data_IF_325424666372
#
_entry.id   IF_325424666372
#
_cell.length_a   1.000
_cell.length_b   1.000
_cell.length_c   1.000
_cell.angle_alpha   90.00
_cell.angle_beta   90.00
_cell.angle_gamma   90.00
#
_symmetry.space_group_name_H-M   'P 1'
#
loop_
_entity.id
_entity.type
_entity.pdbx_description
1 polymer ?
#
# COMPACT_ATOMS: atom_id res chain seq x y z
N UNK A 1 11.85 -20.69 -1.15
CA UNK A 1 11.31 -19.80 -2.46
C UNK A 1 9.93 -19.23 -2.01
N UNK A 2 8.69 -20.56 -1.38
CA UNK A 2 7.52 -19.77 -0.94
C UNK A 2 7.10 -19.02 0.16
N UNK A 3 8.09 -19.38 1.06
CA UNK A 3 7.97 -18.46 2.72
C UNK A 3 8.19 -17.48 2.32
N UNK A 4 9.91 -17.35 1.57
CA UNK A 4 10.24 -15.59 1.39
C UNK A 4 9.36 -14.60 0.60
N UNK A 5 8.48 -15.31 -0.46
CA UNK A 5 7.85 -14.93 -1.22
C UNK A 5 6.29 -14.26 -0.29
N UNK A 6 6.24 -15.02 0.46
CA UNK A 6 4.84 -14.60 1.91
C UNK A 6 5.24 -13.80 2.89
N UNK A 7 6.25 -13.48 2.73
CA UNK A 7 6.79 -12.39 3.69
C UNK A 7 7.19 -11.50 3.17
N UNK A 8 7.62 -11.23 2.14
CA UNK A 8 7.62 -9.72 1.20
C UNK A 8 6.45 -9.49 0.84
N UNK A 9 5.47 -10.04 0.76
CA UNK A 9 4.01 -9.69 0.62
C UNK A 9 3.64 -9.18 1.94
N UNK A 10 3.72 -9.68 2.68
CA UNK A 10 3.37 -9.15 3.93
C UNK A 10 3.54 -8.00 4.61
N UNK A 11 5.13 -7.77 4.63
CA UNK A 11 5.62 -7.07 4.92
C UNK A 11 5.30 -5.69 4.04
N UNK A 12 5.48 -5.88 2.58
CA UNK A 12 5.40 -4.65 1.47
C UNK A 12 3.72 -3.75 2.22
N UNK A 13 2.79 -4.79 2.30
CA UNK A 13 1.08 -4.67 2.46
C UNK A 13 1.77 -3.59 3.27
N UNK A 14 2.06 -4.02 4.79
CA UNK A 14 1.95 -3.22 6.19
C UNK A 14 2.83 -1.86 5.84
N UNK A 15 4.06 -1.71 5.45
CA UNK A 15 4.99 -0.79 4.86
C UNK A 15 4.12 0.19 4.27
N UNK A 16 3.69 0.01 3.11
CA UNK A 16 2.45 0.86 2.30
C UNK A 16 1.17 1.40 2.92
N UNK A 17 0.90 0.61 4.09
CA UNK A 17 -0.54 1.17 4.67
C UNK A 17 -0.11 1.75 5.71
N UNK A 18 1.20 1.76 6.40
CA UNK A 18 1.73 2.70 7.14
C UNK A 18 1.71 4.19 6.69
N UNK A 19 2.58 3.98 5.53
CA UNK A 19 2.69 5.23 4.94
C UNK A 19 1.61 5.92 4.58
N UNK A 20 0.52 5.49 3.96
CA UNK A 20 -1.17 5.44 3.80
C UNK A 20 -1.31 6.40 4.97
N UNK A 21 -1.40 5.57 6.17
CA UNK A 21 -1.76 6.26 7.70
C UNK A 21 -1.11 7.58 7.92
N UNK A 22 0.10 7.90 7.34
CA UNK A 22 1.00 9.11 7.26
C UNK A 22 0.55 10.00 6.91
N UNK A 23 0.12 9.54 5.44
CA UNK A 23 0.10 10.28 4.02
C UNK A 23 -1.42 11.29 4.06
N UNK A 24 -2.23 10.73 4.72
CA UNK A 24 -3.45 10.64 4.94
C UNK A 24 -3.56 12.16 6.10
N UNK A 25 -2.52 11.47 6.75
CA UNK A 25 -2.74 13.48 8.00
C UNK A 25 -2.22 14.18 7.05
N UNK A 26 -1.23 14.42 6.37
CA UNK A 26 -0.39 15.02 5.66
C UNK A 26 -0.93 15.91 4.52
N UNK A 27 -2.20 14.87 3.71
CA UNK A 27 -3.22 16.06 3.09
C UNK A 27 -4.16 16.14 3.37
N UNK A 28 -4.44 15.43 4.65
CA UNK A 28 -6.18 16.04 5.56
C UNK A 28 -6.87 15.38 4.46
N UNK A 29 -6.85 14.05 4.27
CA UNK A 29 -8.00 13.76 3.69
C UNK A 29 -8.41 12.14 4.45
N UNK A 30 -9.95 11.95 4.90
CA UNK A 30 -10.58 10.88 5.34
C UNK A 30 -10.23 9.73 4.23
N UNK A 31 -9.93 8.73 5.34
CA UNK A 31 -10.25 7.36 4.22
C UNK A 31 -11.45 6.79 3.84
N UNK A 32 -12.41 7.05 4.04
CA UNK A 32 -13.80 6.95 4.36
C UNK A 32 -14.26 7.49 3.05
N UNK A 33 -13.19 8.75 2.51
CA UNK A 33 -14.11 9.19 1.15
C UNK A 33 -13.32 9.59 0.18
N UNK A 34 -12.10 8.62 0.54
CA UNK A 34 -10.41 8.41 -0.36
C UNK A 34 -10.93 7.10 -1.73
N UNK A 35 -10.89 7.38 -2.91
CA UNK A 35 -10.90 6.92 -3.91
C UNK A 35 -9.60 6.33 -4.29
N UNK A 36 -9.61 4.59 -3.86
CA UNK A 36 -7.94 3.84 -4.06
C UNK A 36 -7.96 3.15 -5.53
N UNK A 37 -6.89 2.96 -6.15
CA UNK A 37 -6.55 2.29 -7.42
C UNK A 37 -5.36 1.42 -6.55
N UNK A 38 -5.18 -0.14 -6.95
CA UNK A 38 -4.19 -0.71 -6.96
C UNK A 38 -4.14 -1.14 -8.29
N UNK A 39 -2.92 -1.18 -8.77
CA UNK A 39 -2.47 -1.72 -10.05
C UNK A 39 -1.26 -3.15 -9.67
N UNK A 40 -1.69 -4.30 -10.23
CA UNK A 40 -1.41 -5.44 -9.84
C UNK A 40 -2.53 -6.19 -9.10
N UNK A 41 -2.48 -7.75 -9.55
CA UNK A 41 -3.73 -8.20 -9.42
C UNK A 41 -3.29 -9.92 -8.70
N UNK A 42 -2.02 -9.86 -9.26
CA UNK A 42 -1.15 -11.35 -8.09
C UNK A 42 -0.82 -11.04 -6.64
N UNK A 43 -0.43 -11.80 -6.42
CA UNK A 43 -0.44 -11.80 -4.64
C UNK A 43 -0.23 -10.44 -3.60
N UNK A 44 0.43 -9.74 -4.16
CA UNK A 44 1.45 -8.53 -4.12
C UNK A 44 -0.10 -7.98 -3.79
N UNK A 45 -0.63 -7.44 -5.35
CA UNK A 45 -1.63 -6.52 -5.19
C UNK A 45 -2.81 -6.82 -4.02
N UNK A 46 -3.50 -8.19 -3.82
CA UNK A 46 -4.64 -8.77 -3.39
C UNK A 46 -3.99 -8.88 -1.58
N UNK A 47 -2.62 -8.96 -1.41
CA UNK A 47 -2.72 -8.86 0.24
C UNK A 47 -2.52 -7.50 0.83
N UNK A 48 -1.78 -6.26 -0.52
CA UNK A 48 -2.22 -4.79 -0.11
C UNK A 48 -3.35 -4.88 0.14
N UNK A 49 -4.61 -5.09 -1.00
CA UNK A 49 -5.70 -4.54 -1.09
C UNK A 49 -6.93 -5.13 0.25
N UNK A 50 -6.24 -6.46 0.64
CA UNK A 50 -7.11 -6.73 1.61
C UNK A 50 -6.98 -5.96 2.71
N UNK A 51 -5.84 -5.51 2.94
CA UNK A 51 -5.19 -4.60 4.26
C UNK A 51 -5.43 -3.23 4.11
N UNK A 52 -5.79 -2.71 3.15
CA UNK A 52 -6.33 -1.54 3.02
C UNK A 52 -7.84 -1.63 3.18
N UNK A 53 -8.65 -2.20 3.10
CA UNK A 53 -9.90 -2.74 3.12
C UNK A 53 -9.90 -3.05 5.03
N UNK A 54 -9.60 -3.72 5.56
CA UNK A 54 -9.39 -3.62 6.91
C UNK A 54 -8.88 -2.50 7.17
N UNK A 55 -8.57 -1.53 7.28
CA UNK A 55 -8.18 -0.77 7.72
C UNK A 55 -9.32 0.08 7.40
N UNK A 56 -10.15 0.02 6.54
CA UNK A 56 -11.05 1.26 6.45
C UNK A 56 -11.53 1.84 4.85
N UNK A 57 -10.37 1.58 4.13
CA UNK A 57 -10.48 2.08 2.73
C UNK A 57 -11.59 1.22 1.99
N UNK A 58 -12.62 2.04 1.96
CA UNK A 58 -13.51 1.65 1.36
C UNK A 58 -13.85 1.27 -0.15
N UNK A 59 -12.91 2.28 -0.91
CA UNK A 59 -13.72 2.39 -2.03
C UNK A 59 -12.24 2.15 -3.05
N UNK A 60 -12.16 0.86 -3.63
CA UNK A 60 -10.90 0.26 -4.03
C UNK A 60 -11.43 -0.38 -5.32
N UNK A 61 -10.46 -0.23 -6.27
CA UNK A 61 -10.53 -0.47 -7.43
C UNK A 61 -9.41 -1.19 -8.01
N UNK A 62 -9.07 -2.53 -8.51
CA UNK A 62 -8.02 -3.31 -8.48
C UNK A 62 -7.74 -3.19 -10.32
N UNK A 63 -6.48 -3.10 -10.73
CA UNK A 63 -6.79 -3.09 -12.14
C UNK A 63 -4.83 -4.09 -12.13
N UNK A 64 -5.20 -4.54 -13.54
CA UNK A 64 -4.38 -5.49 -14.48
C UNK A 64 -4.06 -4.80 -15.56
N UNK A 65 -2.97 -5.64 -16.38
CA UNK A 65 -2.45 -5.18 -17.85
C UNK A 65 -4.04 -5.22 -18.24
N UNK A 66 -4.91 -5.72 -18.36
CA UNK A 66 -5.88 -5.96 -18.98
C UNK A 66 -7.15 -4.43 -18.57
N UNK A 67 -6.88 -3.81 -17.69
CA UNK A 67 -7.40 -2.52 -17.04
C UNK A 67 -8.09 -3.08 -15.89
N UNK A 68 -9.37 -2.14 -15.86
CA UNK A 68 -10.03 -2.52 -14.67
C UNK A 68 -10.68 -3.45 -14.16
N UNK A 69 -10.54 -4.49 -13.01
CA UNK A 69 -11.23 -5.81 -13.02
C UNK A 69 -12.38 -5.32 -12.52
N UNK A 70 -13.74 -5.93 -12.81
CA UNK A 70 -15.20 -6.08 -12.55
C UNK A 70 -15.42 -7.64 -12.48
N UNK A 71 -16.50 -8.08 -11.74
CA UNK A 71 -16.94 -9.58 -11.67
C UNK A 71 -17.04 -10.01 -12.98
N UNK A 72 -17.27 -8.91 -14.52
CA UNK A 72 -17.38 -9.65 -15.66
C UNK A 72 -15.96 -9.97 -16.15
N UNK A 73 -15.02 -9.81 -15.46
CA UNK A 73 -13.41 -9.84 -15.92
C UNK A 73 -13.24 -11.45 -16.36
N UNK A 74 -12.75 -11.74 -17.25
CA UNK A 74 -12.33 -12.68 -18.24
C UNK A 74 -11.20 -13.43 -16.92
N UNK A 75 -10.76 -14.87 -16.74
CA UNK A 75 -9.74 -15.41 -16.46
C UNK A 75 -9.30 -15.23 -15.00
N UNK A 76 -9.97 -15.06 -13.95
CA UNK A 76 -10.30 -14.19 -12.68
C UNK A 76 -9.80 -15.84 -12.25
N UNK A 77 -8.53 -15.37 -11.61
CA UNK A 77 -8.53 -16.37 -10.45
C UNK A 77 -9.00 -17.05 -9.11
N UNK A 78 -9.18 -17.52 -8.25
CA UNK A 78 -10.16 -18.18 -7.41
C UNK A 78 -9.72 -16.30 -6.14
N UNK A 79 -8.43 -16.21 -6.02
CA UNK A 79 -8.03 -15.09 -5.21
C UNK A 79 -8.91 -13.15 -6.24
N UNK A 80 -8.78 -13.44 -7.20
CA UNK A 80 -9.50 -12.19 -7.75
C UNK A 80 -10.79 -12.11 -7.72
N UNK A 81 -11.29 -13.29 -7.83
CA UNK A 81 -12.68 -13.76 -7.66
C UNK A 81 -13.51 -12.85 -6.53
N UNK A 82 -12.79 -13.45 -5.52
CA UNK A 82 -13.10 -13.02 -4.00
C UNK A 82 -13.04 -11.63 -4.06
N UNK A 83 -11.91 -10.97 -4.30
CA UNK A 83 -11.48 -9.82 -4.68
C UNK A 83 -12.77 -8.50 -4.89
N UNK A 84 -13.64 -9.31 -5.87
CA UNK A 84 -13.98 -8.69 -7.03
C UNK A 84 -15.73 -8.56 -5.98
N UNK A 85 -15.86 -8.79 -4.99
CA UNK A 85 -16.78 -9.15 -4.27
C UNK A 85 -16.73 -7.88 -3.31
N UNK A 86 -15.86 -7.43 -2.91
CA UNK A 86 -15.42 -6.38 -2.32
C UNK A 86 -14.90 -5.11 -2.62
N UNK A 87 -14.33 -5.12 -4.02
CA UNK A 87 -14.11 -4.14 -4.61
C UNK A 87 -14.67 -3.55 -5.89
N UNK A 88 -14.35 -2.51 -6.68
CA UNK A 88 -15.15 -1.87 -7.96
C UNK A 88 -16.56 -2.20 -7.23
N UNK A 89 -17.22 -1.89 -6.60
CA UNK A 89 -18.43 -2.45 -6.16
C UNK A 89 -19.36 -1.42 -7.05
N UNK A 90 -18.91 -0.06 -7.48
CA UNK A 90 -19.43 0.29 -9.04
C UNK A 90 -19.72 -0.43 -10.17
N UNK A 91 -18.91 -1.39 -10.16
CA UNK A 91 -18.70 -2.30 -11.21
C UNK A 91 -18.23 -1.25 -12.60
N UNK A 92 -17.12 -0.62 -12.39
CA UNK A 92 -16.44 0.53 -13.52
C UNK A 92 -15.47 -0.75 -14.65
N UNK A 93 -15.84 0.01 -15.72
CA UNK A 93 -15.36 -0.92 -16.49
C UNK A 93 -13.71 0.51 -17.29
N UNK A 94 -12.93 0.23 -17.97
CA UNK A 94 -11.99 0.85 -18.76
C UNK A 94 -10.24 0.27 -18.61
N UNK A 95 -9.75 1.46 -18.68
CA UNK A 95 -8.00 1.15 -18.50
C UNK A 95 -7.88 1.47 -16.81
N UNK A 96 -6.37 1.39 -16.88
CA UNK A 96 -5.86 2.28 -16.00
C UNK A 96 -6.37 4.01 -15.72
N UNK A 97 -5.73 4.90 -16.65
CA UNK A 97 -5.62 5.96 -17.20
C UNK A 97 -6.88 6.62 -16.55
N UNK A 98 -8.60 5.62 -17.32
CA UNK A 98 -9.97 5.84 -16.66
C UNK A 98 -10.12 5.64 -14.98
N UNK A 99 -9.12 4.68 -14.21
CA UNK A 99 -9.48 4.28 -12.98
C UNK A 99 -8.70 5.84 -12.41
N UNK A 100 -7.81 6.08 -12.36
CA UNK A 100 -7.22 7.01 -11.84
C UNK A 100 -7.85 8.22 -11.93
N UNK A 101 -8.73 8.64 -12.90
CA UNK A 101 -9.63 9.89 -12.66
C UNK A 101 -10.63 9.91 -11.97
N UNK A 102 -10.14 11.14 -11.11
CA UNK A 102 -10.90 11.29 -9.66
C UNK A 102 -10.39 10.08 -8.41
N UNK A 103 -8.85 9.55 -8.43
CA UNK A 103 -8.77 8.67 -7.39
C UNK A 103 -7.69 9.73 -6.98
N UNK A 104 -7.80 9.02 -5.19
CA UNK A 104 -7.06 9.85 -4.06
C UNK A 104 -5.42 9.26 -3.95
N UNK A 105 -5.85 7.91 -4.50
CA UNK A 105 -4.54 7.04 -3.54
C UNK A 105 -4.38 5.95 -4.52
N UNK A 106 -3.01 6.22 -5.43
CA UNK A 106 -2.83 5.45 -6.20
C UNK A 106 -1.84 3.78 -5.51
N UNK A 107 -1.71 2.77 -5.59
CA UNK A 107 -0.57 1.87 -4.91
C UNK A 107 -0.54 0.58 -6.11
N UNK A 108 0.52 1.04 -6.96
CA UNK A 108 1.38 0.08 -8.24
C UNK A 108 2.49 -0.79 -7.58
N UNK A 109 1.92 -2.42 -8.03
CA UNK A 109 3.14 -3.41 -7.71
C UNK A 109 2.92 -4.48 -9.32
N UNK A 110 3.20 -3.64 -10.18
CA UNK A 110 3.40 -4.81 -11.47
C UNK A 110 4.74 -4.30 -11.97
N UNK A 111 4.08 -2.79 -13.07
CA UNK A 111 5.34 -2.55 -13.92
C UNK A 111 5.94 -1.11 -14.40
N UNK A 112 7.35 -1.33 -14.47
CA UNK A 112 7.64 0.02 -14.89
C UNK A 112 7.07 1.02 -15.61
N UNK A 113 6.90 2.42 -15.63
CA UNK A 113 6.75 3.21 -16.63
C UNK A 113 5.19 3.42 -17.50
N UNK A 114 4.43 2.70 -16.33
CA UNK A 114 2.73 2.37 -16.80
C UNK A 114 2.08 3.75 -16.61
N UNK A 115 2.34 4.64 -16.01
CA UNK A 115 1.62 5.99 -15.08
C UNK A 115 2.74 6.78 -15.61
N UNK A 116 1.67 7.82 -17.00
CA UNK A 116 1.53 9.00 -17.11
C UNK A 116 1.45 9.99 -16.04
N UNK A 117 2.11 11.52 -16.56
CA UNK A 117 1.99 12.51 -16.35
C UNK A 117 0.36 12.95 -15.88
N UNK A 118 -0.02 12.79 -17.15
CA UNK A 118 -1.61 12.99 -17.15
C UNK A 118 -2.82 12.09 -16.77
N UNK A 119 -2.34 11.10 -16.58
CA UNK A 119 -2.90 10.16 -15.44
C UNK A 119 -2.86 10.39 -13.95
N UNK A 120 -1.45 11.11 -13.33
CA UNK A 120 -1.35 11.91 -12.38
C UNK A 120 -2.08 13.03 -12.25
N UNK A 121 -2.20 13.88 -13.07
CA UNK A 121 -2.98 14.90 -13.06
C UNK A 121 -4.56 15.01 -13.04
N UNK A 122 -4.79 14.01 -14.03
CA UNK A 122 -6.44 13.63 -13.51
C UNK A 122 -6.96 12.79 -12.22
N UNK A 123 -6.10 12.81 -11.08
CA UNK A 123 -6.28 12.41 -10.25
C UNK A 123 -7.18 13.79 -8.92
N UNK A 124 -7.36 12.98 -7.99
CA UNK A 124 -7.51 14.58 -7.46
C UNK A 124 -6.84 14.95 -6.58
N UNK A 125 -7.05 16.26 -6.32
CA UNK A 125 -5.81 17.25 -5.29
C UNK A 125 -5.32 16.68 -4.40
N UNK A 126 -3.93 16.87 -4.09
CA UNK A 126 -3.00 16.14 -3.47
C UNK A 126 -2.93 14.83 -3.25
N UNK A 127 -2.78 14.27 -4.39
CA UNK A 127 -3.07 12.97 -4.49
C UNK A 127 -1.81 12.05 -4.43
N UNK A 128 -1.94 10.60 -3.44
CA UNK A 128 -0.97 10.23 -2.56
C UNK A 128 -0.61 8.94 -3.42
N UNK A 129 0.69 8.51 -3.81
CA UNK A 129 1.10 7.30 -4.98
C UNK A 129 2.43 6.44 -4.38
N UNK A 130 1.99 5.15 -4.34
CA UNK A 130 3.00 4.45 -4.11
C UNK A 130 3.28 3.72 -5.01
N UNK A 131 4.83 3.64 -5.98
CA UNK A 131 4.80 3.15 -7.30
C UNK A 131 5.88 2.20 -6.49
N UNK A 132 5.31 1.35 -6.58
CA UNK A 132 7.06 0.17 -5.84
C UNK A 132 7.00 -0.92 -7.09
N UNK A 133 7.00 -0.63 -8.51
CA UNK A 133 7.60 -1.71 -9.24
C UNK A 133 9.41 -1.50 -9.25
N UNK A 134 10.21 -2.65 -9.04
CA UNK A 134 11.58 -2.55 -9.28
C UNK A 134 11.92 -3.23 -10.42
N UNK A 135 13.49 -2.95 -10.74
CA UNK A 135 14.18 -1.75 -10.28
C UNK A 135 13.74 -0.73 -10.26
N UNK A 136 12.73 -0.06 -11.43
CA UNK A 136 12.13 1.50 -12.07
C UNK A 136 10.54 1.34 -11.75
N UNK A 137 10.14 2.50 -10.92
CA UNK A 137 8.73 2.54 -10.14
C UNK A 137 8.07 2.58 -11.51
N UNK A 138 6.46 2.46 -11.30
CA UNK A 138 5.31 3.22 -12.40
C UNK A 138 5.49 4.78 -13.13
N UNK A 139 5.73 5.41 -11.70
CA UNK A 139 6.27 6.66 -12.41
C UNK A 139 7.45 7.31 -11.57
N UNK A 140 8.61 7.77 -11.63
CA UNK A 140 9.27 8.25 -11.25
C UNK A 140 9.01 9.47 -10.24
N UNK A 141 9.28 9.76 -9.13
CA UNK A 141 8.54 10.40 -8.04
C UNK A 141 8.58 12.28 -7.94
N UNK A 142 9.78 12.60 -8.93
CA UNK A 142 10.22 14.10 -9.22
C UNK A 142 9.07 14.15 -10.86
N UNK A 143 8.56 13.19 -11.33
CA UNK A 143 7.96 13.20 -12.36
C UNK A 143 6.52 13.23 -11.63
N UNK A 144 6.02 12.63 -10.66
CA UNK A 144 4.45 12.24 -10.11
C UNK A 144 4.19 13.55 -9.53
N UNK A 145 5.51 14.40 -8.89
CA UNK A 145 5.27 15.43 -8.11
C UNK A 145 4.95 16.40 -8.98
N UNK A 146 5.50 16.75 -9.92
CA UNK A 146 5.57 17.55 -11.19
C UNK A 146 3.90 17.76 -11.55
N UNK A 147 3.27 16.73 -11.79
CA UNK A 147 2.11 16.34 -12.45
C UNK A 147 1.18 16.82 -11.15
N UNK A 148 1.13 16.86 -9.93
CA UNK A 148 0.43 16.91 -8.92
C UNK A 148 0.19 16.34 -7.85
N UNK A 149 1.29 15.37 -7.87
CA UNK A 149 1.01 14.41 -6.41
C UNK A 149 1.76 15.17 -5.32
N UNK A 150 0.82 14.73 -4.22
CA UNK A 150 1.65 15.36 -2.76
C UNK A 150 2.42 14.79 -1.94
N UNK A 151 2.09 13.50 -1.85
CA UNK A 151 2.71 12.45 -1.39
C UNK A 151 3.25 10.97 -2.30
N UNK A 152 4.78 10.83 -2.34
CA UNK A 152 4.98 9.69 -3.67
C UNK A 152 6.09 8.98 -2.70
N UNK A 153 5.99 7.49 -2.98
CA UNK A 153 6.77 6.54 -2.02
C UNK A 153 6.91 5.30 -2.86
N UNK A 154 8.32 4.57 -3.07
CA UNK A 154 8.75 4.13 -3.85
C UNK A 154 9.58 2.90 -2.81
N UNK A 155 10.01 1.73 -3.79
CA UNK A 155 10.92 0.99 -3.35
C UNK A 155 12.74 1.49 -3.20
N UNK A 156 12.30 2.46 -4.01
CA UNK A 156 14.01 3.04 -3.99
C UNK A 156 14.46 4.29 -2.74
N UNK A 157 15.91 4.09 -2.54
CA UNK A 157 16.68 4.89 -1.36
C UNK A 157 16.87 5.52 -1.83
N UNK A 158 16.92 6.19 -3.32
CA UNK A 158 17.31 7.44 -3.48
C UNK A 158 16.49 8.91 -3.74
N UNK A 159 15.14 7.58 -3.20
CA UNK A 159 14.20 8.92 -3.41
C UNK A 159 13.46 9.19 -1.85
N UNK A 160 12.66 10.39 -1.53
CA UNK A 160 11.76 9.83 0.15
C UNK A 160 11.41 8.82 -0.23
N UNK A 161 10.64 8.58 1.08
CA UNK A 161 9.37 8.07 1.73
C UNK A 161 9.62 6.26 1.02
N UNK A 162 11.02 6.16 1.17
CA UNK A 162 11.40 4.77 1.13
C UNK A 162 10.60 3.55 1.60
N UNK A 163 9.48 2.89 0.97
CA UNK A 163 9.10 1.35 1.32
C UNK A 163 10.31 0.39 0.99
N UNK A 164 10.76 0.13 2.37
CA UNK A 164 11.25 -1.20 2.63
C UNK A 164 11.01 -2.12 3.39
N UNK A 165 10.65 -3.71 3.05
CA UNK A 165 9.98 -4.36 3.58
C UNK A 165 10.58 -5.31 4.38
N UNK A 166 11.86 -5.32 4.40
CA UNK A 166 13.01 -6.04 4.98
C UNK A 166 12.58 -5.97 6.61
N UNK A 167 12.45 -4.54 7.07
CA UNK A 167 12.42 -3.66 8.05
C UNK A 167 11.19 -4.21 9.39
N UNK A 168 10.07 -4.69 8.91
CA UNK A 168 9.31 -5.02 9.09
C UNK A 168 9.37 -6.53 9.49
N UNK A 169 10.13 -7.17 8.71
CA UNK A 169 10.40 -8.59 9.28
C UNK A 169 10.61 -9.16 10.50
N UNK A 170 11.93 -8.93 11.30
CA UNK A 170 11.76 -9.18 12.23
C UNK A 170 11.53 -9.16 13.56
N UNK A 171 10.31 -7.99 13.60
CA UNK A 171 9.51 -7.57 14.12
C UNK A 171 8.44 -8.37 14.04
N UNK A 172 7.70 -8.47 12.91
CA UNK A 172 6.34 -9.93 12.91
C UNK A 172 6.60 -10.97 13.14
N UNK A 173 8.01 -11.52 12.91
CA UNK A 173 8.71 -13.12 13.31
C UNK A 173 8.86 -13.06 14.66
N UNK A 174 9.56 -11.81 15.46
CA UNK A 174 9.77 -11.76 16.76
C UNK A 174 8.19 -11.98 17.54
N UNK A 175 7.38 -11.34 17.48
CA UNK A 175 5.79 -10.94 17.81
C UNK A 175 5.70 -12.03 17.84
N UNK A 176 5.33 -12.60 17.05
CA UNK A 176 4.79 -14.10 16.73
C UNK A 176 4.98 -15.11 17.70
N UNK A 177 6.59 -15.88 17.17
CA UNK A 177 7.18 -16.58 18.07
C UNK A 177 6.54 -16.34 19.64
N UNK A 178 7.23 -15.30 19.76
CA UNK A 178 7.51 -15.03 21.35
C UNK A 178 5.38 -15.05 21.68
N UNK A 179 4.85 -14.74 20.80
CA UNK A 179 3.23 -14.88 21.65
C UNK A 179 2.59 -16.14 20.97
N UNK A 180 3.31 -17.01 20.50
CA UNK A 180 3.20 -18.36 19.86
C UNK A 180 2.11 -18.43 18.93
N UNK A 181 2.31 -17.59 17.73
CA UNK A 181 0.63 -17.48 16.83
C UNK A 181 1.26 -18.51 15.96
N UNK A 182 0.44 -19.30 15.55
CA UNK A 182 0.01 -20.12 14.71
C UNK A 182 0.00 -19.20 13.29
N UNK A 183 -0.54 -18.24 12.94
CA UNK A 183 -0.51 -17.03 11.45
C UNK A 183 -0.66 -15.57 12.18
N UNK A 184 -0.17 -15.33 10.67
CA UNK A 184 -0.23 -13.71 11.02
C UNK A 184 -1.77 -13.19 10.67
N UNK A 185 -2.95 -12.59 11.37
CA UNK A 185 -3.83 -12.53 10.67
C UNK A 185 -4.02 -11.01 9.99
N UNK A 186 -4.52 -10.31 9.65
CA UNK A 186 -5.14 -9.36 9.09
C UNK A 186 -5.00 -7.89 10.39
N UNK A 187 -5.90 -8.10 11.72
CA UNK A 187 -5.09 -7.61 12.84
C UNK A 187 -3.93 -7.24 13.09
N UNK A 188 -3.57 -8.36 13.60
CA UNK A 188 -1.84 -8.14 13.35
C UNK A 188 -1.25 -7.09 12.19
N UNK A 189 -1.57 -7.41 11.24
CA UNK A 189 -1.01 -6.73 10.36
C UNK A 189 -1.19 -5.26 10.13
N UNK A 190 -2.31 -5.11 10.73
CA UNK A 190 -2.96 -3.24 10.69
C UNK A 190 -2.32 -2.86 12.48
N UNK A 191 -1.88 -3.37 12.81
CA UNK A 191 -1.48 -3.06 14.28
C UNK A 191 -0.15 -2.85 14.28
N UNK A 192 0.53 -3.92 13.45
CA UNK A 192 2.12 -3.75 13.07
C UNK A 192 1.93 -2.18 11.85
N UNK A 193 1.03 -1.95 11.45
CA UNK A 193 1.24 -0.96 10.48
C UNK A 193 1.14 0.39 11.14
N UNK A 194 0.30 0.60 12.04
CA UNK A 194 -0.25 1.75 12.65
C UNK A 194 1.50 1.48 13.97
N UNK A 195 1.74 0.53 14.83
CA UNK A 195 3.13 1.06 15.45
C UNK A 195 4.34 1.72 14.60
N UNK A 196 4.53 1.40 12.89
CA UNK A 196 5.14 1.65 12.16
C UNK A 196 4.76 3.70 11.86
N UNK A 197 3.88 3.54 11.84
CA UNK A 197 3.25 5.07 11.57
C UNK A 197 3.22 5.92 12.69
N UNK A 198 3.18 5.16 13.91
CA UNK A 198 3.35 6.12 15.04
C UNK A 198 5.19 6.26 15.45
N UNK A 199 5.83 6.00 14.49
CA UNK A 199 7.38 6.45 14.82
C UNK A 199 7.58 7.28 14.14
N UNK A 200 7.13 7.99 13.46
CA UNK A 200 6.53 9.61 12.75
C UNK A 200 6.05 10.35 13.54
N UNK A 201 6.69 10.87 14.53
CA UNK A 201 6.33 11.84 15.04
C UNK A 201 5.25 13.20 14.47
N UNK A 202 4.06 13.72 14.73
CA UNK A 202 3.27 14.41 14.47
C UNK A 202 3.76 15.97 13.79
N UNK A 203 4.64 16.36 14.62
CA UNK A 203 5.95 17.39 14.36
C UNK A 203 6.55 17.25 13.26
N UNK A 204 6.83 16.24 12.91
CA UNK A 204 7.74 15.87 11.87
C UNK A 204 7.56 15.33 10.83
N UNK A 205 5.84 15.15 10.52
CA UNK A 205 4.68 14.60 9.28
C UNK A 205 5.26 15.58 8.10
N UNK A 206 5.54 15.35 7.52
CA UNK A 206 5.38 15.85 5.99
C UNK A 206 5.74 15.33 4.39
N UNK A 207 5.31 15.76 3.46
CA UNK A 207 5.07 15.16 2.37
C UNK A 207 6.13 14.16 1.79
N UNK A 208 7.41 14.35 2.58
CA UNK A 208 8.75 13.48 2.67
C UNK A 208 9.42 12.90 3.40
N UNK A 209 8.22 12.56 4.34
CA UNK A 209 8.93 12.17 5.52
C UNK A 209 7.40 11.74 6.26
N UNK A 210 7.25 10.09 5.60
CA UNK A 210 5.72 9.88 5.99
C UNK A 210 6.09 8.20 6.81
N UNK A 211 7.32 7.89 6.66
CA UNK A 211 7.81 6.82 7.14
C UNK A 211 9.10 6.84 8.10
N UNK A 212 9.97 6.20 9.05
CA UNK A 212 10.19 5.73 9.67
C UNK A 212 11.77 5.75 8.75
N UNK A 213 12.84 5.74 9.36
CA UNK A 213 14.29 4.97 8.31
C UNK A 213 13.83 4.08 8.43
N UNK A 214 14.16 2.91 7.78
CA UNK A 214 14.99 1.73 7.20
C UNK A 214 15.23 1.24 8.41
N UNK A 215 16.42 1.05 8.95
CA UNK A 215 17.05 0.68 9.61
C UNK A 215 16.87 1.72 11.32
N UNK A 216 15.62 1.94 11.42
CA UNK A 216 15.51 2.84 12.80
C UNK A 216 15.47 1.41 13.87
N UNK A 217 16.31 1.46 14.87
CA UNK A 217 16.14 0.00 15.39
C UNK A 217 14.78 -0.23 16.81
N UNK A 218 13.80 0.94 16.53
CA UNK A 218 12.35 0.75 17.14
C UNK A 218 11.53 0.41 15.98
N UNK A 219 11.67 0.15 15.23
CA UNK A 219 10.57 -0.55 14.29
C UNK A 219 10.51 -2.22 14.65
N UNK A 220 11.38 -2.97 14.68
CA UNK A 220 11.39 -4.03 14.97
C UNK A 220 10.65 -4.72 16.38
N UNK A 221 10.90 -3.44 17.56
CA UNK A 221 10.35 -3.63 19.01
C UNK A 221 8.74 -3.35 18.54
N UNK A 222 8.95 -1.87 18.58
CA UNK A 222 7.16 -1.57 18.24
C UNK A 222 6.17 -2.61 17.38
N UNK A 223 7.17 -2.95 16.49
CA UNK A 223 6.12 -4.18 15.66
C UNK A 223 5.58 -5.62 16.25
N UNK A 224 6.89 -5.82 17.02
CA UNK A 224 6.75 -6.84 17.93
C UNK A 224 6.02 -6.66 19.06
N UNK A 225 5.87 -5.98 19.60
CA UNK A 225 4.84 -5.56 20.89
C UNK A 225 3.08 -5.37 20.22
N UNK A 226 3.22 -4.72 18.76
CA UNK A 226 1.98 -4.72 18.28
C UNK A 226 1.35 -6.12 18.19
N UNK A 227 2.40 -7.32 17.33
CA UNK A 227 1.76 -8.28 16.97
C UNK A 227 1.27 -9.41 18.39
N UNK A 228 2.29 -9.38 19.14
CA UNK A 228 1.85 -9.80 20.23
C UNK A 228 0.60 -9.60 21.14
N UNK A 229 -0.08 -7.61 21.44
CA UNK A 229 -1.19 -7.89 21.28
C UNK A 229 -2.11 -8.25 20.68
N UNK A 230 -1.98 -8.55 19.46
CA UNK A 230 -3.09 -8.78 18.98
C UNK A 230 -2.81 -10.73 18.58
N UNK A 231 -2.56 -11.41 19.46
CA UNK A 231 -2.80 -12.95 19.31
C UNK A 231 -3.64 -13.24 20.03
N UNK A 232 -4.55 -14.34 19.81
CA UNK A 232 -5.55 -14.81 20.53
C UNK A 232 -5.35 -16.35 20.80
#
# INVERSE_FOLDING_TARGET
GSEMCIRDRHGTAIVVLAGIMNALKVVGKEKENCQVVVNGAGSAGVAITKLLLTYGLKNVTMCDISGILSKKSENLNWMQKEMMEVTNLSQKTGTLADALKGADIFVGVSAPNIVSEEMVASMNKDAILFAMANPVPEIMPDVAKKAGAKVVGTGRSDFPNQVNNVVAFPGIFKGALEGRATQITEEMKLAAANAIAGLVADEDLNENNILPEPFDPRVAEVVSNAVKAHIK
#
